data_IF_511244177912
#
_entry.id   IF_511244177912
#
_cell.length_a   1.000
_cell.length_b   1.000
_cell.length_c   1.000
_cell.angle_alpha   90.00
_cell.angle_beta   90.00
_cell.angle_gamma   90.00
#
_symmetry.space_group_name_H-M   'P 1'
#
loop_
_entity.id
_entity.type
_entity.pdbx_description
1 polymer ?
#
# COMPACT_ATOMS: atom_id res chain seq x y z
N UNK A 1 -2.90 1.21 -15.94
CA UNK A 1 -3.96 0.78 -15.18
C UNK A 1 -3.53 0.68 -13.64
N UNK A 2 -4.31 0.25 -13.05
CA UNK A 2 -4.24 0.24 -11.29
C UNK A 2 -3.58 -1.20 -11.33
N UNK A 3 -3.41 -1.34 -10.00
CA UNK A 3 -2.88 -2.51 -9.50
C UNK A 3 -3.30 -2.38 -8.16
N UNK A 4 -4.19 -3.58 -7.56
CA UNK A 4 -4.92 -3.76 -5.97
C UNK A 4 -4.96 -4.82 -5.81
N UNK A 5 -4.39 -4.69 -4.25
CA UNK A 5 -4.33 -5.58 -3.64
C UNK A 5 -5.78 -6.15 -2.40
N UNK A 6 -6.58 -6.95 -3.08
CA UNK A 6 -7.90 -6.76 -2.10
C UNK A 6 -7.37 -8.23 -1.17
N UNK A 7 -7.78 -7.74 -0.05
CA UNK A 7 -7.51 -8.69 1.30
C UNK A 7 -9.35 -9.05 1.74
N UNK A 8 -9.93 -10.42 1.99
CA UNK A 8 -11.04 -10.36 1.83
C UNK A 8 -12.00 -9.58 0.60
N UNK A 9 -12.90 -8.71 0.90
CA UNK A 9 -13.31 -8.26 0.21
C UNK A 9 -13.18 -6.70 -0.08
N UNK A 10 -12.50 -6.12 0.40
CA UNK A 10 -11.55 -5.17 0.69
C UNK A 10 -10.23 -4.77 -0.18
N UNK A 11 -10.44 -3.59 -1.26
CA UNK A 11 -9.24 -2.97 -1.49
C UNK A 11 -8.09 -2.42 -0.57
N UNK A 12 -7.11 -3.48 0.03
CA UNK A 12 -5.89 -2.49 0.77
C UNK A 12 -4.82 -2.02 0.38
N UNK A 13 -4.45 -2.26 -0.95
CA UNK A 13 -3.36 -1.39 -1.23
C UNK A 13 -3.97 -1.15 -2.91
N UNK A 14 -4.02 0.06 -3.32
CA UNK A 14 -4.04 0.47 -4.54
C UNK A 14 -2.74 1.52 -4.87
N UNK A 15 -2.49 0.69 -6.04
CA UNK A 15 -1.47 1.48 -6.63
C UNK A 15 -2.10 2.14 -7.77
N UNK A 16 -1.81 3.21 -8.39
CA UNK A 16 -2.66 4.26 -9.45
C UNK A 16 -1.56 4.08 -10.78
N UNK A 17 -2.67 4.40 -12.01
CA UNK A 17 -1.74 4.12 -13.03
C UNK A 17 -0.76 5.29 -13.57
N UNK A 18 -0.95 6.72 -12.59
CA UNK A 18 0.26 7.29 -12.54
C UNK A 18 1.25 7.40 -11.28
N UNK A 19 1.25 6.08 -10.29
CA UNK A 19 2.22 5.63 -9.73
C UNK A 19 2.27 5.94 -8.23
N UNK A 20 0.77 6.56 -7.91
CA UNK A 20 1.33 6.47 -6.53
C UNK A 20 0.30 5.51 -5.51
N UNK A 21 1.17 4.74 -4.11
CA UNK A 21 0.47 3.82 -3.58
C UNK A 21 -0.12 4.51 -2.67
N UNK A 22 -1.13 3.74 -2.13
CA UNK A 22 -2.36 4.16 -0.99
C UNK A 22 -2.84 2.94 -0.49
N UNK A 23 -2.47 2.86 0.58
CA UNK A 23 -3.01 1.88 1.80
C UNK A 23 -4.44 2.33 2.54
N UNK A 24 -5.48 1.57 2.52
CA UNK A 24 -6.51 1.96 2.85
C UNK A 24 -7.15 1.46 4.33
N UNK A 25 -6.34 0.66 4.68
CA UNK A 25 -6.29 0.13 6.10
C UNK A 25 -5.36 -1.31 6.43
N UNK A 26 -5.34 -1.66 7.61
CA UNK A 26 -4.42 -2.85 8.00
C UNK A 26 -5.30 -3.86 8.79
N UNK A 27 -6.44 -3.57 8.77
CA UNK A 27 -7.52 -4.61 9.71
C UNK A 27 -6.67 -5.96 10.32
N UNK A 28 -6.63 -6.84 9.73
CA UNK A 28 -6.50 -7.76 10.53
C UNK A 28 -5.23 -8.70 10.17
N UNK A 29 -4.53 -9.80 11.26
CA UNK A 29 -2.98 -10.29 10.97
C UNK A 29 -3.02 -10.56 9.88
N UNK A 30 -4.46 -11.70 8.79
CA UNK A 30 -3.78 -11.90 7.44
C UNK A 30 -4.01 -10.96 6.77
N UNK A 31 -4.72 -10.02 7.01
CA UNK A 31 -4.47 -8.81 5.82
C UNK A 31 -3.24 -8.32 5.70
N UNK A 32 -2.50 -8.03 7.23
CA UNK A 32 -1.10 -7.39 7.49
C UNK A 32 -0.05 -8.25 6.51
N UNK A 33 -0.02 -9.92 6.94
CA UNK A 33 0.41 -10.54 5.80
C UNK A 33 0.55 -10.84 4.35
N UNK A 34 -0.87 -10.46 3.90
CA UNK A 34 -0.87 -10.07 2.38
C UNK A 34 -0.20 -8.67 1.94
N UNK A 35 -0.58 -7.79 2.77
CA UNK A 35 0.18 -6.60 2.90
C UNK A 35 2.00 -6.28 2.34
N UNK A 36 2.41 -7.27 3.46
CA UNK A 36 3.78 -7.29 3.72
C UNK A 36 4.14 -8.21 2.30
N UNK A 37 4.11 -9.32 1.97
CA UNK A 37 3.64 -9.92 0.74
C UNK A 37 3.79 -9.22 -0.60
N UNK A 38 3.28 -8.47 -0.65
CA UNK A 38 2.72 -7.66 -1.75
C UNK A 38 3.75 -6.54 -1.87
N UNK A 39 3.74 -5.80 -0.37
CA UNK A 39 5.01 -4.84 -0.48
C UNK A 39 6.43 -5.43 -0.82
N UNK A 40 6.72 -6.47 -0.49
CA UNK A 40 7.67 -7.26 -0.62
C UNK A 40 8.27 -7.75 -2.53
N UNK A 41 7.19 -8.27 -2.81
CA UNK A 41 7.15 -8.79 -4.07
C UNK A 41 7.12 -7.86 -5.23
N UNK A 42 6.47 -6.81 -5.13
CA UNK A 42 6.49 -5.73 -5.96
C UNK A 42 7.86 -4.18 -5.58
N UNK A 43 8.55 -4.84 -4.20
CA UNK A 43 9.81 -4.18 -4.34
C UNK A 43 9.31 -2.76 -3.91
N UNK A 44 8.14 -2.54 -3.36
CA UNK A 44 8.03 -1.06 -2.58
C UNK A 44 8.28 -0.86 -1.35
N UNK A 45 8.77 -1.66 -0.74
CA UNK A 45 9.28 -1.40 0.92
C UNK A 45 8.86 -2.38 2.27
N UNK A 46 7.95 -2.41 3.38
CA UNK A 46 7.64 -3.56 4.08
C UNK A 46 6.26 -3.09 4.09
N UNK A 47 5.75 -3.89 5.07
CA UNK A 47 4.08 -3.74 5.95
C UNK A 47 4.52 -2.21 7.04
N UNK A 48 5.37 -1.76 7.60
CA UNK A 48 5.57 -1.22 8.25
C UNK A 48 5.55 0.37 7.85
N UNK A 49 5.96 0.66 6.39
CA UNK A 49 5.80 1.56 4.93
C UNK A 49 4.20 1.76 4.79
N UNK A 50 3.46 0.74 4.62
CA UNK A 50 2.38 0.87 4.39
C UNK A 50 1.27 1.25 5.21
N UNK A 51 1.37 0.45 6.57
CA UNK A 51 0.91 1.22 7.44
C UNK A 51 1.13 2.39 8.43
N UNK A 52 2.28 3.22 7.79
CA UNK A 52 2.61 4.54 8.21
C UNK A 52 1.92 5.54 7.02
N UNK A 53 1.51 4.99 5.93
CA UNK A 53 0.99 5.92 4.86
C UNK A 53 -0.50 5.73 5.11
N UNK A 54 -0.81 4.95 5.55
CA UNK A 54 -2.45 4.97 6.30
C UNK A 54 -3.06 5.36 7.47
N UNK A 55 -1.53 5.41 8.51
CA UNK A 55 -2.01 5.97 9.72
C UNK A 55 -1.57 7.74 9.83
N UNK A 56 -0.75 8.41 8.50
CA UNK A 56 -0.48 9.60 8.43
C UNK A 56 -1.17 10.25 7.43
N UNK A 57 -2.07 9.18 6.50
CA UNK A 57 -3.03 10.06 5.78
C UNK A 57 -1.79 9.95 4.36
N UNK A 58 -0.74 9.45 4.65
CA UNK A 58 -0.09 9.77 3.04
C UNK A 58 0.25 8.82 2.13
N UNK A 59 0.98 9.21 0.92
CA UNK A 59 0.31 8.49 0.00
C UNK A 59 2.22 8.47 -1.11
N UNK A 60 3.06 7.54 -1.21
CA UNK A 60 3.50 7.15 -1.88
C UNK A 60 4.06 7.13 -3.20
N UNK A 61 4.98 7.72 -4.39
CA UNK A 61 5.27 7.45 -5.37
C UNK A 61 6.29 6.78 -5.90
N UNK A 62 5.48 5.43 -6.33
CA UNK A 62 6.17 3.88 -6.83
C UNK A 62 7.92 4.36 -7.36
N UNK A 63 7.72 5.54 -8.44
CA UNK A 63 8.82 5.54 -9.26
C UNK A 63 9.92 6.37 -8.66
N UNK A 64 9.47 7.50 -7.64
CA UNK A 64 10.14 8.37 -7.08
C UNK A 64 10.96 8.38 -5.67
N UNK A 65 9.62 7.21 -4.81
CA UNK A 65 9.77 7.42 -3.28
C UNK A 65 9.49 8.49 -2.13
N UNK A 66 8.89 9.39 -3.54
CA UNK A 66 8.14 10.98 -2.81
C UNK A 66 6.60 10.49 -1.77
N UNK A 67 7.10 10.46 -0.74
CA UNK A 67 5.48 10.97 -0.12
C UNK A 67 4.95 12.08 0.06
N UNK A 68 4.05 12.38 0.30
CA UNK A 68 2.85 13.11 0.02
C UNK A 68 1.75 12.90 1.01
N UNK A 69 1.05 14.17 1.18
CA UNK A 69 -0.35 13.97 1.75
C UNK A 69 -1.33 13.74 0.80
N UNK A 70 -2.45 12.67 1.18
CA UNK A 70 -2.69 11.80 0.23
C UNK A 70 -4.43 13.18 -0.34
#
# INVERSE_FOLDING_TARGET
DEIVLRSYQTDVIIVTADGWLVCTGTYSATTRRHISAFMREYGYGDYQLAKMLYKDGMKMNIHTGEIVPY
#
